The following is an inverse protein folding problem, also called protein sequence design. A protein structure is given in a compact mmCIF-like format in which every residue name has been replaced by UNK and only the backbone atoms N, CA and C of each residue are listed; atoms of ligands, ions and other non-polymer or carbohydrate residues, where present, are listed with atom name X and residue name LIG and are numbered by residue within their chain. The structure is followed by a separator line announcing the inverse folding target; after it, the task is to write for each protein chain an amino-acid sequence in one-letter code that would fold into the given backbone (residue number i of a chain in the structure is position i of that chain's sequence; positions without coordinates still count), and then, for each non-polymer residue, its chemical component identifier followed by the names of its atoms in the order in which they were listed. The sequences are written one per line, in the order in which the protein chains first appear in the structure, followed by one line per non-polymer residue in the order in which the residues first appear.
data_IF_945511759995
#
_entry.id   IF_945511759995
#
_cell.length_a   1.000
_cell.length_b   1.000
_cell.length_c   1.000
_cell.angle_alpha   90.00
_cell.angle_beta   90.00
_cell.angle_gamma   90.00
#
_symmetry.space_group_name_H-M   'P 1'
#
loop_
_entity.id
_entity.type
_entity.pdbx_description
1 polymer ?
#
# COMPACT_ATOMS: atom_id res chain seq x y z
N UNK A 1 23.39 -2.48 -5.85
CA UNK A 1 22.34 -1.61 -6.49
C UNK A 1 21.38 -0.75 -5.59
N UNK A 2 21.27 0.09 -5.35
CA UNK A 2 19.66 0.97 -4.98
C UNK A 2 19.06 1.42 -6.22
N UNK A 3 17.39 0.92 -6.15
CA UNK A 3 16.36 1.34 -7.01
C UNK A 3 16.04 2.77 -6.65
N UNK A 4 15.86 3.34 -7.63
CA UNK A 4 15.88 4.87 -7.25
C UNK A 4 14.08 4.84 -6.85
N UNK A 5 13.30 4.50 -7.73
CA UNK A 5 11.54 4.27 -7.46
C UNK A 5 11.61 2.54 -7.75
N UNK A 6 10.45 2.00 -6.60
CA UNK A 6 10.26 0.62 -7.16
C UNK A 6 8.82 1.43 -6.57
N UNK A 7 7.56 1.08 -7.78
CA UNK A 7 6.41 0.86 -6.89
C UNK A 7 5.62 -0.38 -7.67
N UNK A 8 4.80 -0.28 -6.70
CA UNK A 8 3.52 -1.65 -7.09
C UNK A 8 2.06 -1.42 -6.51
N UNK A 9 1.33 -1.87 -7.27
CA UNK A 9 -0.35 -1.45 -6.83
C UNK A 9 -0.93 -2.83 -6.82
N UNK A 10 -1.96 -2.25 -6.38
CA UNK A 10 -3.23 -3.67 -5.57
C UNK A 10 -4.17 -3.35 -6.10
N UNK A 11 -4.93 -4.52 -6.34
CA UNK A 11 -6.55 -4.09 -6.34
C UNK A 11 -7.49 -3.92 -5.29
N UNK A 12 -8.00 -3.00 -4.73
CA UNK A 12 -9.29 -3.14 -3.63
C UNK A 12 -10.44 -3.81 -4.03
N UNK A 13 -10.89 -4.67 -3.85
CA UNK A 13 -11.89 -5.87 -3.63
C UNK A 13 -13.67 -5.12 -3.36
N UNK A 14 -14.48 -5.02 -3.92
CA UNK A 14 -15.62 -4.31 -2.95
C UNK A 14 -16.14 -4.66 -1.96
N UNK A 15 -16.39 -4.19 -0.96
CA UNK A 15 -16.92 -3.72 0.42
C UNK A 15 -15.87 -3.97 0.93
N UNK A 16 -14.26 -3.70 0.77
CA UNK A 16 -13.14 -3.41 1.66
C UNK A 16 -12.96 -1.97 1.77
N UNK A 17 -12.80 -1.43 3.06
CA UNK A 17 -12.59 -0.06 2.89
C UNK A 17 -11.03 -0.01 3.66
N UNK A 18 -10.17 0.48 3.15
CA UNK A 18 -8.77 1.04 3.49
C UNK A 18 -8.73 2.41 4.52
N UNK A 19 -8.70 2.41 5.77
CA UNK A 19 -7.85 3.59 6.70
C UNK A 19 -6.68 3.76 6.23
N UNK A 20 -5.98 4.63 6.48
CA UNK A 20 -4.40 5.01 6.32
C UNK A 20 -3.70 6.14 7.34
N UNK A 21 -3.18 6.10 8.08
CA UNK A 21 -2.56 6.64 9.23
C UNK A 21 -1.10 6.89 9.82
N UNK A 22 -0.12 7.47 8.84
CA UNK A 22 1.25 7.23 9.39
C UNK A 22 2.01 5.69 9.63
N UNK A 23 1.93 5.50 8.31
CA UNK A 23 2.03 4.36 8.04
C UNK A 23 1.34 3.05 9.07
N UNK A 24 0.26 3.16 9.64
CA UNK A 24 -0.73 2.15 9.92
C UNK A 24 -1.77 1.98 9.11
N UNK A 25 -1.96 0.90 8.80
CA UNK A 25 -2.67 0.10 7.54
C UNK A 25 -4.08 -0.26 8.63
N UNK A 26 -5.35 0.23 7.97
CA UNK A 26 -6.67 -0.38 8.70
C UNK A 26 -7.35 -1.03 7.75
N UNK A 27 -7.73 -2.54 7.62
CA UNK A 27 -8.45 -2.63 6.43
C UNK A 27 -9.80 -3.45 7.76
N UNK A 28 -10.92 -3.06 7.13
CA UNK A 28 -12.45 -2.87 7.44
C UNK A 28 -12.87 -3.92 6.28
N UNK A 29 -13.05 -4.90 5.92
CA UNK A 29 -13.67 -6.16 5.68
C UNK A 29 -14.93 -6.47 6.01
N UNK A 30 -16.17 -7.53 5.54
CA UNK A 30 -16.97 -7.98 5.58
C UNK A 30 -16.87 -8.95 7.08
N UNK A 31 -15.85 -9.89 7.12
CA UNK A 31 -15.27 -10.61 8.10
C UNK A 31 -15.16 -9.93 9.27
N UNK A 32 -14.10 -9.25 9.09
CA UNK A 32 -13.46 -8.21 10.62
C UNK A 32 -12.31 -7.79 10.16
N UNK A 33 -12.07 -6.40 11.07
CA UNK A 33 -11.04 -5.61 10.70
C UNK A 33 -9.64 -6.12 11.13
N UNK A 34 -8.42 -5.82 10.26
CA UNK A 34 -7.32 -5.71 10.23
C UNK A 34 -6.45 -4.74 10.68
N UNK A 35 -5.50 -4.69 11.53
CA UNK A 35 -4.78 -3.58 11.50
C UNK A 35 -3.05 -3.94 11.42
N UNK A 36 -1.94 -3.47 10.78
CA UNK A 36 -0.96 -3.04 10.67
C UNK A 36 -0.24 -2.54 10.80
N UNK A 37 0.80 -2.30 11.54
CA UNK A 37 1.39 -1.05 11.82
C UNK A 37 3.30 -1.43 11.02
N UNK A 38 3.32 -0.12 9.81
CA UNK A 38 4.59 -0.66 8.53
C UNK A 38 5.48 0.43 9.30
N UNK A 39 5.54 1.58 10.28
CA UNK A 39 6.26 2.62 10.56
C UNK A 39 7.81 1.72 10.73
N UNK A 40 8.42 0.37 10.84
CA UNK A 40 9.67 0.09 10.66
C UNK A 40 10.48 -0.15 9.17
N UNK A 41 9.24 0.13 8.20
CA UNK A 41 10.11 0.07 6.95
C UNK A 41 9.81 1.81 6.45
N UNK A 42 10.23 1.78 5.18
CA UNK A 42 10.67 3.31 4.41
C UNK A 42 9.73 2.90 3.51
N UNK A 43 8.34 2.65 3.46
CA UNK A 43 7.33 2.86 2.20
C UNK A 43 6.42 3.61 2.35
N UNK A 44 6.34 4.43 1.30
CA UNK A 44 5.40 5.41 1.09
C UNK A 44 3.79 4.59 0.44
N UNK A 45 2.85 4.93 1.12
CA UNK A 45 1.71 4.66 0.43
C UNK A 45 0.34 5.20 0.28
N UNK A 46 -0.61 4.98 -1.36
CA UNK A 46 -1.55 5.84 -1.54
C UNK A 46 -2.35 4.89 -1.97
N UNK A 47 -3.61 6.15 -2.20
CA UNK A 47 -4.81 4.79 -2.74
C UNK A 47 -5.32 6.05 -3.52
N UNK A 48 -4.74 5.70 -4.55
CA UNK A 48 -5.24 5.96 -6.29
C UNK A 48 -6.67 5.47 -6.61
N UNK A 49 -7.19 6.47 -7.51
CA UNK A 49 -8.70 5.61 -8.06
C UNK A 49 -8.13 5.85 -9.38
N UNK A 50 -8.60 4.22 -10.20
CA UNK A 50 -7.93 4.39 -11.16
C UNK A 50 -9.04 5.27 -11.98
N UNK A 51 -8.92 6.49 -12.99
CA UNK A 51 -10.07 6.80 -13.72
C UNK A 51 -10.74 6.44 -15.10
N UNK A 52 -9.94 5.43 -15.14
CA UNK A 52 -10.45 4.70 -16.29
C UNK A 52 -11.44 3.22 -15.71
N UNK A 53 -11.61 2.87 -14.78
CA UNK A 53 -12.63 1.55 -14.12
C UNK A 53 -13.25 1.86 -12.60
N UNK A 54 -12.93 3.68 -12.11
CA UNK A 54 -13.10 4.25 -11.02
C UNK A 54 -13.09 3.35 -9.47
N UNK A 55 -12.27 2.08 -10.12
CA UNK A 55 -11.91 0.94 -9.02
C UNK A 55 -10.34 1.83 -8.16
N UNK A 56 -10.75 1.39 -6.68
CA UNK A 56 -9.57 2.06 -5.65
C UNK A 56 -8.53 0.88 -5.70
N UNK A 57 -7.31 1.68 -5.73
CA UNK A 57 -6.13 0.92 -5.90
C UNK A 57 -5.49 1.65 -4.93
N UNK A 58 -4.33 0.53 -3.85
CA UNK A 58 -3.90 0.74 -2.98
C UNK A 58 -2.13 0.60 -3.97
N UNK A 59 -1.28 2.03 -3.96
CA UNK A 59 -0.05 1.83 -4.44
C UNK A 59 0.92 2.24 -3.19
N UNK A 60 2.15 1.26 -3.31
CA UNK A 60 2.94 1.51 -2.21
C UNK A 60 4.37 1.77 -3.10
N UNK A 61 5.18 2.55 -2.72
CA UNK A 61 6.46 3.07 -3.43
C UNK A 61 7.28 2.98 -2.38
N UNK A 62 8.61 3.00 -3.02
CA UNK A 62 9.97 2.56 -2.09
C UNK A 62 11.03 3.58 -2.69
N UNK A 63 11.46 4.73 -2.58
CA UNK A 63 12.40 5.27 -2.96
C UNK A 63 13.91 4.96 -2.25
N UNK A 64 14.48 4.92 -3.31
CA UNK A 64 16.04 4.41 -2.81
C UNK A 64 16.21 2.87 -2.22
N UNK A 65 15.41 2.57 -2.44
CA UNK A 65 15.33 0.74 -2.01
C UNK A 65 16.33 -0.09 -2.39
N UNK A 66 17.16 -0.79 -1.30
CA UNK A 66 18.07 -2.09 -1.27
C UNK A 66 17.67 -3.00 -2.23
N UNK A 67 17.66 -4.42 -2.39
CA UNK A 67 17.15 -5.19 -2.71
C UNK A 67 15.97 -5.87 -1.54
N UNK A 68 16.74 -5.77 -0.43
CA UNK A 68 15.57 -6.18 1.16
C UNK A 68 14.37 -5.49 1.12
N UNK A 69 14.60 -3.97 1.07
CA UNK A 69 13.74 -3.52 1.06
C UNK A 69 13.30 -3.54 -0.28
N UNK A 70 12.82 -3.56 -1.44
CA UNK A 70 12.28 -3.83 -2.43
C UNK A 70 11.20 -5.26 -2.39
N UNK A 71 11.89 -5.94 -2.18
CA UNK A 71 11.48 -7.64 -1.65
C UNK A 71 10.42 -7.34 -0.70
N UNK A 72 10.12 -6.22 0.18
CA UNK A 72 9.27 -6.47 1.55
C UNK A 72 8.13 -5.50 1.33
N UNK A 73 8.01 -5.02 -0.33
CA UNK A 73 6.77 -4.14 -1.31
C UNK A 73 5.68 -5.59 -1.83
#
# INVERSE_FOLDING_TARGET
MKTILSSETMDIPDGVKIKMKAKQIEVEGPRRKLTRNFKHLNLDFQLITDEATGKRKLKVDTWFGSRKTTVAI
#
